data_IF_491015276301
#
_entry.id   IF_491015276301
#
_cell.length_a   1.000
_cell.length_b   1.000
_cell.length_c   1.000
_cell.angle_alpha   90.00
_cell.angle_beta   90.00
_cell.angle_gamma   90.00
#
_symmetry.space_group_name_H-M   'P 1'
#
loop_
_entity.id
_entity.type
_entity.pdbx_description
1 polymer ?
2 non-polymer ?
3 non-polymer ?
4 non-polymer ?
5 water ?
#
# COMPACT_ATOMS: atom_id res chain seq x y z
N UNK A 1 -11.99 23.57 7.59
CA UNK A 1 -11.49 24.48 6.57
C UNK A 1 -10.01 24.38 6.32
N UNK A 2 -9.48 25.36 5.59
CA UNK A 2 -8.07 25.36 5.22
C UNK A 2 -7.28 26.18 6.24
N UNK A 3 -6.20 26.84 5.81
CA UNK A 3 -5.36 27.57 6.76
C UNK A 3 -6.10 28.74 7.42
N UNK A 4 -7.25 29.11 6.86
CA UNK A 4 -8.03 30.19 7.41
C UNK A 4 -8.81 29.83 8.66
N UNK A 5 -9.00 28.54 8.93
CA UNK A 5 -9.77 28.08 10.08
C UNK A 5 -8.88 27.47 11.17
N UNK A 6 -9.41 27.22 12.36
CA UNK A 6 -8.56 26.70 13.42
C UNK A 6 -8.22 25.24 13.14
N UNK A 7 -6.94 24.93 13.23
CA UNK A 7 -6.44 23.66 12.74
C UNK A 7 -6.54 22.58 13.80
N UNK A 8 -6.57 21.32 13.36
CA UNK A 8 -6.71 20.20 14.27
C UNK A 8 -5.38 19.82 14.95
N UNK A 9 -4.25 19.96 14.26
CA UNK A 9 -2.94 19.68 14.86
C UNK A 9 -2.45 20.85 15.69
N UNK A 10 -1.96 20.58 16.91
CA UNK A 10 -1.49 21.67 17.74
C UNK A 10 -0.12 22.13 17.28
N UNK A 11 0.59 21.25 16.59
CA UNK A 11 1.80 21.64 15.89
C UNK A 11 2.09 20.68 14.74
N UNK A 12 2.82 21.16 13.73
CA UNK A 12 3.03 20.40 12.50
C UNK A 12 4.27 19.51 12.60
N UNK A 13 4.18 18.54 13.49
CA UNK A 13 5.27 17.64 13.80
C UNK A 13 4.71 16.25 14.05
N UNK A 14 5.59 15.25 14.08
CA UNK A 14 5.18 13.91 14.46
C UNK A 14 4.56 13.93 15.85
N UNK A 15 5.12 14.74 16.74
CA UNK A 15 4.59 14.88 18.08
C UNK A 15 3.16 15.43 18.08
N UNK A 16 2.88 16.38 17.21
CA UNK A 16 1.55 16.93 17.08
C UNK A 16 0.57 15.91 16.55
N UNK A 17 1.04 15.08 15.62
CA UNK A 17 0.20 14.04 15.03
C UNK A 17 -0.14 12.99 16.10
N UNK A 18 0.84 12.62 16.92
CA UNK A 18 0.58 11.64 17.97
C UNK A 18 -0.45 12.14 18.98
N UNK A 19 -0.32 13.41 19.39
CA UNK A 19 -1.29 13.96 20.35
C UNK A 19 -2.68 13.96 19.73
N UNK A 20 -2.75 14.28 18.46
CA UNK A 20 -4.03 14.29 17.75
C UNK A 20 -4.60 12.89 17.70
N UNK A 21 -3.77 11.91 17.37
CA UNK A 21 -4.23 10.53 17.29
C UNK A 21 -4.84 10.03 18.60
N UNK A 22 -4.27 10.45 19.72
CA UNK A 22 -4.76 10.00 21.03
C UNK A 22 -5.78 10.95 21.64
N UNK A 23 -6.24 11.91 20.85
CA UNK A 23 -7.36 12.75 21.24
C UNK A 23 -8.66 12.13 20.74
N UNK A 24 -9.78 12.62 21.25
CA UNK A 24 -11.08 12.10 20.83
C UNK A 24 -11.43 12.54 19.41
N UNK A 25 -10.68 13.49 18.87
CA UNK A 25 -10.95 14.03 17.54
C UNK A 25 -10.51 13.06 16.44
N UNK A 26 -9.62 12.13 16.77
CA UNK A 26 -9.08 11.20 15.78
C UNK A 26 -9.54 9.78 16.04
N UNK A 27 -10.45 9.30 15.20
CA UNK A 27 -11.03 7.96 15.35
C UNK A 27 -10.78 7.05 14.16
N UNK A 28 -10.65 7.63 12.97
CA UNK A 28 -10.56 6.85 11.73
C UNK A 28 -9.40 7.28 10.88
N UNK A 29 -8.47 6.34 10.67
CA UNK A 29 -7.24 6.59 9.92
C UNK A 29 -7.25 5.82 8.61
N UNK A 30 -6.96 6.51 7.52
CA UNK A 30 -6.71 5.88 6.23
C UNK A 30 -5.21 5.91 5.97
N UNK A 31 -4.68 4.73 5.66
CA UNK A 31 -3.29 4.62 5.23
C UNK A 31 -3.24 4.53 3.71
N UNK A 32 -2.31 5.26 3.12
CA UNK A 32 -2.01 5.20 1.69
C UNK A 32 -0.57 4.78 1.60
N UNK A 33 -0.32 3.60 1.06
CA UNK A 33 1.04 3.04 1.05
C UNK A 33 1.50 2.59 -0.33
N UNK A 34 2.82 2.64 -0.52
CA UNK A 34 3.44 2.26 -1.77
C UNK A 34 4.69 1.41 -1.58
N UNK A 35 5.50 1.31 -2.62
CA UNK A 35 6.59 0.35 -2.65
C UNK A 35 7.61 0.60 -1.54
N UNK A 36 7.67 1.85 -1.09
CA UNK A 36 8.55 2.27 -0.02
C UNK A 36 8.36 1.53 1.30
N UNK A 37 7.21 0.90 1.51
CA UNK A 37 6.99 0.20 2.77
C UNK A 37 7.42 -1.26 2.70
N UNK A 38 7.83 -1.73 1.51
CA UNK A 38 8.23 -3.11 1.34
C UNK A 38 9.69 -3.30 0.94
N UNK A 39 10.39 -2.21 0.66
CA UNK A 39 11.80 -2.33 0.30
C UNK A 39 12.63 -2.93 1.43
N UNK A 40 12.29 -2.62 2.67
CA UNK A 40 13.04 -3.16 3.80
C UNK A 40 12.71 -4.65 4.02
N UNK A 41 11.68 -5.15 3.34
CA UNK A 41 11.36 -6.58 3.37
C UNK A 41 12.07 -7.31 2.23
N UNK A 42 12.92 -6.60 1.51
CA UNK A 42 13.68 -7.20 0.43
C UNK A 42 12.87 -7.30 -0.85
N UNK A 43 11.82 -6.49 -0.94
CA UNK A 43 11.02 -6.41 -2.17
C UNK A 43 11.33 -5.10 -2.90
N UNK A 44 12.08 -5.18 -4.00
CA UNK A 44 12.43 -3.94 -4.68
C UNK A 44 11.24 -3.17 -5.22
N UNK A 45 11.39 -1.86 -5.26
CA UNK A 45 10.46 -0.99 -5.94
C UNK A 45 10.85 -0.99 -7.40
N UNK A 46 10.10 -1.69 -8.24
CA UNK A 46 10.50 -1.90 -9.62
C UNK A 46 10.45 -0.58 -10.39
N UNK A 47 9.91 0.46 -9.77
CA UNK A 47 9.90 1.79 -10.37
C UNK A 47 11.18 2.56 -10.03
N UNK A 48 11.82 2.19 -8.92
CA UNK A 48 13.11 2.78 -8.57
C UNK A 48 14.18 2.30 -9.55
N UNK A 49 14.82 3.23 -10.27
CA UNK A 49 15.77 2.81 -11.32
C UNK A 49 16.86 1.88 -10.82
N UNK A 50 17.23 2.04 -9.55
CA UNK A 50 18.28 1.22 -8.94
C UNK A 50 17.89 -0.25 -8.93
N UNK A 51 16.60 -0.50 -9.13
CA UNK A 51 16.06 -1.85 -9.29
C UNK A 51 15.89 -2.18 -10.77
N UNK A 63 9.98 -7.00 -27.96
CA UNK A 63 9.64 -5.81 -28.76
C UNK A 63 10.03 -4.53 -28.04
N UNK A 64 9.49 -4.34 -26.83
CA UNK A 64 9.92 -3.26 -25.97
C UNK A 64 9.75 -3.68 -24.51
N UNK A 65 10.46 -3.02 -23.59
CA UNK A 65 10.41 -3.47 -22.19
C UNK A 65 9.01 -3.34 -21.57
N UNK A 66 8.21 -2.40 -22.05
CA UNK A 66 6.89 -2.14 -21.47
C UNK A 66 5.88 -3.22 -21.83
N UNK A 67 6.22 -4.08 -22.79
CA UNK A 67 5.30 -5.10 -23.26
C UNK A 67 5.03 -6.14 -22.17
N UNK A 68 6.00 -6.34 -21.29
CA UNK A 68 5.90 -7.41 -20.32
C UNK A 68 4.82 -7.13 -19.26
N UNK A 69 4.30 -5.90 -19.22
CA UNK A 69 3.21 -5.55 -18.30
C UNK A 69 1.90 -5.18 -19.01
N UNK A 70 1.89 -5.24 -20.34
CA UNK A 70 0.69 -4.88 -21.09
C UNK A 70 -0.25 -6.07 -21.18
N UNK A 71 -1.55 -5.84 -20.94
CA UNK A 71 -2.54 -6.91 -20.88
C UNK A 71 -2.75 -7.54 -22.26
N UNK A 72 -2.76 -6.73 -23.30
CA UNK A 72 -2.94 -7.24 -24.66
C UNK A 72 -1.82 -8.20 -25.03
N UNK A 73 -0.58 -7.79 -24.77
CA UNK A 73 0.58 -8.61 -25.11
C UNK A 73 0.64 -9.87 -24.26
N UNK A 74 0.28 -9.73 -22.99
CA UNK A 74 0.25 -10.84 -22.06
C UNK A 74 -0.68 -11.95 -22.55
N UNK A 75 -1.86 -11.56 -23.04
CA UNK A 75 -2.88 -12.55 -23.37
C UNK A 75 -2.50 -13.34 -24.61
N UNK A 76 -1.65 -12.74 -25.45
CA UNK A 76 -1.13 -13.38 -26.65
C UNK A 76 0.18 -14.10 -26.38
N UNK A 77 1.01 -13.51 -25.52
CA UNK A 77 2.33 -14.03 -25.23
C UNK A 77 2.62 -13.89 -23.73
N UNK A 78 2.11 -14.83 -22.93
CA UNK A 78 2.24 -14.76 -21.47
C UNK A 78 3.58 -15.24 -20.93
N UNK A 79 4.38 -15.90 -21.75
CA UNK A 79 5.57 -16.58 -21.26
C UNK A 79 6.60 -15.61 -20.68
N UNK A 80 6.83 -14.47 -21.36
CA UNK A 80 7.76 -13.49 -20.77
C UNK A 80 7.35 -13.12 -19.35
N UNK A 81 6.10 -12.67 -19.18
CA UNK A 81 5.66 -12.21 -17.86
C UNK A 81 5.92 -13.25 -16.78
N UNK A 82 5.56 -14.51 -17.06
CA UNK A 82 5.70 -15.56 -16.05
C UNK A 82 7.15 -15.95 -15.82
N UNK A 83 7.99 -15.75 -16.84
CA UNK A 83 9.42 -15.95 -16.67
C UNK A 83 9.96 -14.88 -15.73
N UNK A 84 9.58 -13.63 -15.98
CA UNK A 84 9.96 -12.51 -15.13
C UNK A 84 9.41 -12.68 -13.72
N UNK A 85 8.22 -13.28 -13.62
CA UNK A 85 7.60 -13.50 -12.32
C UNK A 85 8.40 -14.50 -11.48
N UNK A 86 9.00 -15.49 -12.12
CA UNK A 86 9.78 -16.48 -11.38
C UNK A 86 11.07 -15.84 -10.85
N UNK A 87 11.72 -15.05 -11.70
CA UNK A 87 12.97 -14.40 -11.32
C UNK A 87 12.74 -13.39 -10.19
N UNK A 88 11.67 -12.61 -10.31
CA UNK A 88 11.39 -11.55 -9.36
C UNK A 88 10.68 -12.03 -8.10
N UNK A 89 10.34 -13.32 -8.05
CA UNK A 89 9.56 -13.86 -6.93
C UNK A 89 10.34 -13.73 -5.62
N UNK A 90 9.74 -13.08 -4.61
CA UNK A 90 10.46 -12.93 -3.34
C UNK A 90 10.88 -14.26 -2.71
N UNK A 91 12.04 -14.28 -2.08
CA UNK A 91 12.52 -15.48 -1.40
C UNK A 91 11.82 -15.71 -0.06
N UNK A 92 11.27 -14.65 0.51
CA UNK A 92 10.51 -14.76 1.75
C UNK A 92 9.51 -13.62 1.81
N UNK A 93 8.43 -13.84 2.56
CA UNK A 93 7.41 -12.82 2.75
C UNK A 93 7.30 -12.45 4.22
N UNK A 94 8.17 -11.52 4.64
CA UNK A 94 8.24 -11.07 6.02
C UNK A 94 7.89 -9.59 6.05
N UNK A 95 6.66 -9.26 6.47
CA UNK A 95 6.26 -7.84 6.44
C UNK A 95 7.14 -6.98 7.33
N UNK A 96 7.16 -5.68 7.04
CA UNK A 96 8.01 -4.76 7.75
C UNK A 96 7.34 -4.21 9.01
N UNK A 97 8.14 -3.54 9.84
CA UNK A 97 7.60 -2.79 10.97
C UNK A 97 6.43 -1.90 10.55
N UNK A 98 6.55 -1.28 9.37
CA UNK A 98 5.51 -0.41 8.86
C UNK A 98 4.20 -1.19 8.66
N UNK A 99 4.30 -2.38 8.07
CA UNK A 99 3.12 -3.22 7.91
C UNK A 99 2.48 -3.56 9.25
N UNK A 100 3.28 -3.98 10.22
CA UNK A 100 2.71 -4.36 11.50
C UNK A 100 2.20 -3.15 12.29
N UNK A 101 2.77 -1.96 12.03
CA UNK A 101 2.20 -0.74 12.59
C UNK A 101 0.74 -0.59 12.12
N UNK A 102 0.46 -0.89 10.87
CA UNK A 102 -0.92 -0.81 10.40
C UNK A 102 -1.79 -1.87 11.07
N UNK A 103 -1.23 -3.05 11.35
CA UNK A 103 -1.98 -4.05 12.11
C UNK A 103 -2.30 -3.54 13.51
N UNK A 104 -1.36 -2.85 14.15
CA UNK A 104 -1.61 -2.25 15.45
C UNK A 104 -2.71 -1.19 15.37
N UNK A 105 -2.70 -0.37 14.30
CA UNK A 105 -3.80 0.57 14.09
C UNK A 105 -5.13 -0.15 14.08
N UNK A 106 -5.16 -1.29 13.39
CA UNK A 106 -6.37 -2.11 13.34
C UNK A 106 -6.76 -2.60 14.73
N UNK A 107 -5.79 -3.14 15.46
CA UNK A 107 -6.03 -3.64 16.81
C UNK A 107 -6.49 -2.53 17.75
N UNK A 108 -5.96 -1.32 17.55
CA UNK A 108 -6.26 -0.18 18.40
C UNK A 108 -7.62 0.47 18.03
N UNK A 109 -8.27 -0.06 17.00
CA UNK A 109 -9.57 0.40 16.57
C UNK A 109 -9.55 1.68 15.74
N UNK A 110 -8.38 2.00 15.20
CA UNK A 110 -8.18 3.24 14.46
C UNK A 110 -8.17 3.09 12.94
N UNK A 111 -8.08 1.87 12.42
CA UNK A 111 -7.89 1.71 10.99
C UNK A 111 -9.21 1.66 10.23
N UNK A 112 -9.45 2.69 9.42
CA UNK A 112 -10.59 2.69 8.52
C UNK A 112 -10.27 1.86 7.27
N UNK A 113 -9.13 2.12 6.67
CA UNK A 113 -8.75 1.42 5.44
C UNK A 113 -7.28 1.62 5.16
N UNK A 114 -6.71 0.63 4.49
CA UNK A 114 -5.38 0.72 3.89
C UNK A 114 -5.51 0.60 2.39
N UNK A 115 -5.19 1.69 1.70
CA UNK A 115 -5.11 1.72 0.25
C UNK A 115 -3.66 1.46 -0.12
N UNK A 116 -3.40 0.38 -0.84
CA UNK A 116 -2.04 0.05 -1.22
C UNK A 116 -1.83 -0.01 -2.73
N UNK A 117 -0.65 0.42 -3.15
CA UNK A 117 -0.19 0.25 -4.53
C UNK A 117 0.59 -1.05 -4.74
N UNK A 118 0.88 -1.76 -3.65
CA UNK A 118 1.73 -2.94 -3.71
C UNK A 118 0.95 -4.21 -4.05
N UNK A 119 1.66 -5.14 -4.69
CA UNK A 119 1.06 -6.40 -5.13
C UNK A 119 1.67 -7.60 -4.39
N UNK A 120 2.49 -7.30 -3.37
CA UNK A 120 3.27 -8.34 -2.70
C UNK A 120 2.56 -9.14 -1.60
N UNK A 121 1.32 -8.76 -1.27
CA UNK A 121 0.48 -9.40 -0.24
C UNK A 121 0.95 -9.24 1.21
N UNK A 122 1.94 -8.40 1.44
CA UNK A 122 2.50 -8.31 2.79
C UNK A 122 1.49 -7.71 3.78
N UNK A 123 0.59 -6.84 3.31
CA UNK A 123 -0.46 -6.33 4.19
C UNK A 123 -1.30 -7.47 4.77
N UNK A 124 -1.63 -8.45 3.93
CA UNK A 124 -2.43 -9.58 4.35
C UNK A 124 -1.66 -10.47 5.31
N UNK A 125 -0.40 -10.69 5.00
CA UNK A 125 0.45 -11.52 5.86
C UNK A 125 0.61 -10.87 7.22
N UNK A 126 0.65 -9.54 7.25
CA UNK A 126 0.78 -8.79 8.51
C UNK A 126 -0.52 -8.72 9.32
N UNK A 127 -1.62 -9.20 8.75
CA UNK A 127 -2.86 -9.34 9.51
C UNK A 127 -3.93 -8.32 9.16
N UNK A 128 -3.76 -7.61 8.05
CA UNK A 128 -4.89 -6.82 7.53
C UNK A 128 -5.81 -7.76 6.78
N UNK A 129 -7.11 -7.58 6.98
CA UNK A 129 -8.11 -8.45 6.35
C UNK A 129 -8.65 -7.81 5.06
N UNK A 130 -9.29 -8.59 4.21
CA UNK A 130 -9.77 -8.09 2.93
C UNK A 130 -10.59 -6.83 3.13
N UNK A 131 -11.44 -6.81 4.14
CA UNK A 131 -12.29 -5.64 4.37
C UNK A 131 -11.46 -4.40 4.67
N UNK A 132 -10.28 -4.57 5.27
CA UNK A 132 -9.40 -3.45 5.60
C UNK A 132 -8.64 -2.87 4.40
N UNK A 133 -8.61 -3.61 3.31
CA UNK A 133 -7.71 -3.35 2.19
C UNK A 133 -8.39 -2.90 0.91
N UNK A 134 -7.78 -1.92 0.27
CA UNK A 134 -8.03 -1.61 -1.11
C UNK A 134 -6.71 -1.77 -1.86
N UNK A 135 -6.60 -2.83 -2.63
CA UNK A 135 -5.41 -3.11 -3.40
C UNK A 135 -5.57 -2.45 -4.76
N UNK A 136 -5.19 -1.19 -4.80
CA UNK A 136 -5.52 -0.30 -5.91
C UNK A 136 -4.88 -0.75 -7.22
N UNK A 137 -3.75 -1.45 -7.13
CA UNK A 137 -3.09 -1.97 -8.32
C UNK A 137 -3.22 -3.49 -8.40
N UNK A 138 -4.18 -4.04 -7.69
CA UNK A 138 -4.39 -5.47 -7.68
C UNK A 138 -3.40 -6.18 -6.78
N UNK A 139 -3.32 -7.49 -6.94
CA UNK A 139 -2.49 -8.31 -6.07
C UNK A 139 -2.20 -9.68 -6.67
N UNK A 140 -1.07 -10.26 -6.28
CA UNK A 140 -0.76 -11.65 -6.59
C UNK A 140 -1.53 -12.64 -5.71
N UNK A 141 -2.23 -12.15 -4.70
CA UNK A 141 -2.84 -13.04 -3.71
C UNK A 141 -3.81 -14.05 -4.34
N UNK A 142 -4.55 -13.59 -5.34
CA UNK A 142 -5.43 -14.46 -6.11
C UNK A 142 -5.18 -14.23 -7.59
N UNK A 143 -5.53 -15.25 -8.37
CA UNK A 143 -5.45 -15.24 -9.82
C UNK A 143 -6.78 -15.74 -10.37
N UNK A 144 -7.08 -15.36 -11.61
CA UNK A 144 -8.32 -15.81 -12.26
C UNK A 144 -8.07 -16.27 -13.70
N UNK A 145 -8.74 -17.36 -14.04
CA UNK A 145 -8.97 -17.69 -15.43
C UNK A 145 -9.47 -16.45 -16.20
N UNK A 146 -8.89 -16.16 -17.37
CA UNK A 146 -9.24 -14.95 -18.10
C UNK A 146 -10.51 -15.07 -18.94
N UNK A 147 -11.07 -16.28 -19.05
CA UNK A 147 -12.29 -16.47 -19.83
C UNK A 147 -13.51 -15.95 -19.08
N UNK A 148 -14.23 -15.03 -19.72
CA UNK A 148 -15.37 -14.37 -19.08
C UNK A 148 -16.42 -15.35 -18.57
N UNK A 149 -16.63 -16.44 -19.27
CA UNK A 149 -17.67 -17.40 -18.90
C UNK A 149 -17.23 -18.37 -17.81
N UNK A 150 -15.96 -18.27 -17.40
CA UNK A 150 -15.41 -19.15 -16.37
C UNK A 150 -14.95 -18.36 -15.14
N UNK A 151 -13.83 -17.65 -15.28
CA UNK A 151 -13.28 -16.83 -14.19
C UNK A 151 -13.01 -17.61 -12.90
N UNK A 152 -12.67 -18.88 -13.03
CA UNK A 152 -12.22 -19.70 -11.90
C UNK A 152 -11.09 -19.01 -11.15
N UNK A 153 -11.23 -18.92 -9.83
CA UNK A 153 -10.22 -18.29 -8.98
C UNK A 153 -9.20 -19.28 -8.46
N UNK A 154 -7.93 -18.89 -8.49
CA UNK A 154 -6.84 -19.75 -8.00
C UNK A 154 -6.02 -19.03 -6.94
N UNK A 155 -5.64 -19.75 -5.87
CA UNK A 155 -4.84 -19.17 -4.80
C UNK A 155 -3.37 -18.99 -5.22
N UNK A 156 -2.64 -18.14 -4.51
CA UNK A 156 -1.25 -17.91 -4.83
C UNK A 156 -0.41 -19.20 -4.69
N UNK A 157 -0.81 -20.10 -3.80
CA UNK A 157 -0.09 -21.36 -3.64
C UNK A 157 -0.10 -22.11 -4.97
N UNK A 158 -1.23 -22.09 -5.65
CA UNK A 158 -1.38 -22.73 -6.95
C UNK A 158 -0.56 -22.00 -8.02
N UNK A 159 -0.66 -20.68 -8.05
CA UNK A 159 0.05 -19.86 -9.01
C UNK A 159 1.57 -19.94 -8.80
N UNK A 160 2.00 -19.99 -7.55
CA UNK A 160 3.43 -20.13 -7.22
C UNK A 160 4.02 -21.38 -7.86
N UNK A 161 3.35 -22.50 -7.69
CA UNK A 161 3.83 -23.79 -8.19
C UNK A 161 3.97 -23.74 -9.70
N UNK A 162 3.00 -23.14 -10.38
CA UNK A 162 3.08 -22.99 -11.83
C UNK A 162 4.27 -22.15 -12.21
N UNK A 163 4.47 -21.05 -11.51
CA UNK A 163 5.54 -20.11 -11.83
C UNK A 163 6.92 -20.78 -11.69
N UNK A 164 7.11 -21.55 -10.62
CA UNK A 164 8.42 -22.13 -10.34
C UNK A 164 8.67 -23.38 -11.17
N UNK A 165 7.59 -24.06 -11.55
CA UNK A 165 7.68 -25.22 -12.43
C UNK A 165 7.88 -24.79 -13.87
N UNK A 166 7.74 -23.49 -14.12
CA UNK A 166 7.86 -22.92 -15.46
C UNK A 166 6.80 -23.53 -16.37
N UNK A 167 5.60 -23.67 -15.82
CA UNK A 167 4.44 -24.10 -16.59
C UNK A 167 3.48 -22.92 -16.70
N UNK A 168 3.18 -22.50 -17.92
CA UNK A 168 2.25 -21.41 -18.13
C UNK A 168 0.93 -21.82 -17.48
N UNK A 169 0.44 -21.04 -16.50
CA UNK A 169 -0.77 -21.48 -15.80
C UNK A 169 -2.01 -21.46 -16.68
N UNK A 170 -2.67 -22.62 -16.74
CA UNK A 170 -3.93 -22.77 -17.46
C UNK A 170 -5.04 -23.25 -16.53
N UNK A 171 -6.26 -22.84 -16.84
CA UNK A 171 -7.42 -23.16 -16.02
C UNK A 171 -7.75 -24.64 -16.10
N UNK A 172 -7.95 -25.26 -14.94
CA UNK A 172 -8.28 -26.67 -14.85
C UNK A 172 -9.66 -26.97 -15.43
N UNK A 173 -10.53 -25.96 -15.45
CA UNK A 173 -11.89 -26.13 -15.98
C UNK A 173 -11.99 -25.93 -17.49
N UNK A 174 -11.27 -24.96 -18.04
CA UNK A 174 -11.46 -24.63 -19.46
C UNK A 174 -10.17 -24.45 -20.27
N UNK A 175 -9.02 -24.61 -19.60
CA UNK A 175 -7.70 -24.48 -20.22
C UNK A 175 -7.36 -23.08 -20.80
N UNK A 176 -8.13 -22.07 -20.41
CA UNK A 176 -7.74 -20.71 -20.67
C UNK A 176 -6.58 -20.28 -19.76
N UNK A 177 -5.91 -19.21 -20.16
CA UNK A 177 -4.86 -18.59 -19.38
C UNK A 177 -5.37 -18.19 -18.02
N UNK A 178 -4.54 -18.35 -16.99
CA UNK A 178 -4.85 -17.83 -15.65
C UNK A 178 -3.91 -16.66 -15.33
N UNK A 179 -4.48 -15.52 -14.97
CA UNK A 179 -3.73 -14.29 -14.76
C UNK A 179 -3.76 -13.87 -13.29
N UNK A 180 -2.60 -13.52 -12.72
CA UNK A 180 -2.66 -12.92 -11.38
C UNK A 180 -3.50 -11.65 -11.37
N UNK A 181 -4.19 -11.40 -10.26
CA UNK A 181 -5.13 -10.30 -10.16
C UNK A 181 -4.45 -8.95 -9.98
N UNK A 182 -3.32 -8.76 -10.65
CA UNK A 182 -2.68 -7.46 -10.67
C UNK A 182 -3.19 -6.67 -11.86
N UNK A 183 -3.22 -5.35 -11.73
CA UNK A 183 -3.66 -4.49 -12.81
C UNK A 183 -2.53 -4.31 -13.83
N UNK A 184 -2.65 -4.98 -14.97
CA UNK A 184 -1.73 -4.76 -16.08
C UNK A 184 -2.01 -3.40 -16.71
N UNK A 185 -1.01 -2.85 -17.41
CA UNK A 185 -1.26 -1.68 -18.24
C UNK A 185 -2.35 -2.02 -19.25
N UNK A 186 -3.29 -1.10 -19.44
CA UNK A 186 -4.42 -1.34 -20.30
C UNK A 186 -5.65 -1.79 -19.53
N UNK A 187 -5.46 -2.24 -18.29
CA UNK A 187 -6.59 -2.63 -17.44
C UNK A 187 -7.04 -1.47 -16.57
N UNK A 188 -8.33 -1.45 -16.26
CA UNK A 188 -8.89 -0.49 -15.33
C UNK A 188 -8.46 -0.84 -13.91
N UNK A 189 -8.41 0.15 -13.02
CA UNK A 189 -8.23 -0.16 -11.61
C UNK A 189 -9.50 -0.87 -11.15
N UNK A 190 -9.40 -1.66 -10.07
CA UNK A 190 -10.59 -2.36 -9.58
C UNK A 190 -11.73 -1.43 -9.19
N UNK A 191 -12.96 -1.88 -9.42
CA UNK A 191 -14.12 -1.09 -9.06
C UNK A 191 -14.11 -0.75 -7.57
N UNK A 192 -13.56 -1.66 -6.77
CA UNK A 192 -13.50 -1.50 -5.32
C UNK A 192 -12.75 -0.23 -4.94
N UNK A 193 -11.73 0.10 -5.73
CA UNK A 193 -10.97 1.32 -5.48
C UNK A 193 -11.88 2.55 -5.51
N UNK A 194 -12.72 2.66 -6.52
CA UNK A 194 -13.58 3.84 -6.67
C UNK A 194 -14.74 3.82 -5.68
N UNK A 195 -15.32 2.65 -5.45
CA UNK A 195 -16.44 2.58 -4.53
C UNK A 195 -16.00 2.91 -3.10
N UNK A 196 -14.87 2.37 -2.66
CA UNK A 196 -14.40 2.63 -1.30
C UNK A 196 -13.94 4.08 -1.14
N UNK A 197 -13.31 4.63 -2.17
CA UNK A 197 -12.86 6.02 -2.13
C UNK A 197 -14.04 6.94 -1.83
N UNK A 198 -15.17 6.67 -2.49
CA UNK A 198 -16.35 7.52 -2.39
C UNK A 198 -16.90 7.58 -0.97
N UNK A 199 -16.81 6.47 -0.24
CA UNK A 199 -17.35 6.40 1.10
C UNK A 199 -16.31 6.77 2.17
N UNK A 200 -15.09 6.27 1.99
CA UNK A 200 -14.09 6.34 3.04
C UNK A 200 -13.66 7.78 3.33
N UNK A 201 -13.53 8.59 2.29
CA UNK A 201 -12.97 9.92 2.51
C UNK A 201 -13.99 10.88 3.09
N UNK A 202 -15.22 10.41 3.25
CA UNK A 202 -16.23 11.16 4.00
C UNK A 202 -16.02 11.00 5.50
N UNK A 203 -15.24 10.01 5.88
CA UNK A 203 -15.20 9.49 7.25
C UNK A 203 -13.81 9.63 7.90
N UNK A 204 -12.84 10.16 7.17
CA UNK A 204 -11.45 10.07 7.62
C UNK A 204 -11.04 11.24 8.52
N UNK A 205 -10.31 10.92 9.59
CA UNK A 205 -9.78 11.91 10.52
C UNK A 205 -8.29 12.16 10.32
N UNK A 206 -7.60 11.22 9.67
CA UNK A 206 -6.15 11.28 9.51
C UNK A 206 -5.75 10.47 8.30
N UNK A 207 -4.83 11.01 7.50
CA UNK A 207 -4.32 10.32 6.32
C UNK A 207 -2.83 10.05 6.49
N UNK A 208 -2.48 8.77 6.67
CA UNK A 208 -1.10 8.33 6.87
C UNK A 208 -0.56 7.82 5.55
N UNK A 209 0.33 8.60 4.95
CA UNK A 209 0.86 8.33 3.64
C UNK A 209 2.28 7.84 3.82
N UNK A 210 2.52 6.57 3.49
CA UNK A 210 3.81 5.97 3.77
C UNK A 210 4.40 5.29 2.57
N UNK A 211 5.66 5.58 2.28
CA UNK A 211 6.39 4.85 1.27
C UNK A 211 5.84 4.97 -0.13
N UNK A 212 5.36 6.16 -0.50
CA UNK A 212 4.94 6.41 -1.87
C UNK A 212 5.33 7.82 -2.29
N UNK A 213 5.76 7.96 -3.53
CA UNK A 213 6.12 9.27 -4.07
C UNK A 213 4.90 9.97 -4.67
N UNK A 214 3.75 9.32 -4.63
CA UNK A 214 2.51 9.92 -5.12
C UNK A 214 2.64 10.43 -6.55
N UNK A 215 3.27 9.65 -7.41
CA UNK A 215 3.49 10.02 -8.81
C UNK A 215 2.63 9.22 -9.77
N UNK A 216 2.04 8.13 -9.29
CA UNK A 216 1.19 7.27 -10.13
C UNK A 216 -0.28 7.61 -9.91
N UNK A 217 -1.01 7.83 -11.02
CA UNK A 217 -2.42 8.17 -10.96
C UNK A 217 -3.27 6.97 -11.36
N UNK A 218 -4.52 6.91 -10.87
CA UNK A 218 -5.18 7.89 -10.02
C UNK A 218 -4.89 7.76 -8.52
N UNK A 219 -4.04 6.82 -8.13
CA UNK A 219 -3.77 6.61 -6.70
C UNK A 219 -3.34 7.90 -6.00
N UNK A 220 -2.47 8.67 -6.64
CA UNK A 220 -1.90 9.85 -5.99
C UNK A 220 -2.96 10.90 -5.65
N UNK A 221 -3.99 10.98 -6.48
CA UNK A 221 -5.06 11.97 -6.31
C UNK A 221 -5.88 11.72 -5.06
N UNK A 222 -5.67 10.58 -4.42
CA UNK A 222 -6.40 10.26 -3.20
C UNK A 222 -6.18 11.31 -2.13
N UNK A 223 -5.00 11.93 -2.07
CA UNK A 223 -4.78 12.87 -0.97
C UNK A 223 -5.68 14.09 -1.10
N UNK A 224 -6.12 14.38 -2.32
CA UNK A 224 -6.98 15.54 -2.55
C UNK A 224 -8.45 15.20 -2.24
N UNK A 225 -8.72 13.95 -1.89
CA UNK A 225 -10.08 13.51 -1.57
C UNK A 225 -10.38 13.70 -0.10
N UNK A 226 -9.35 14.00 0.69
CA UNK A 226 -9.55 14.22 2.11
C UNK A 226 -10.27 15.55 2.34
N UNK A 227 -11.10 15.61 3.39
CA UNK A 227 -11.65 16.89 3.82
C UNK A 227 -10.52 17.89 4.08
N UNK A 228 -10.83 19.18 3.96
CA UNK A 228 -9.80 20.19 4.11
C UNK A 228 -9.13 20.19 5.48
N UNK A 229 -9.86 19.81 6.51
CA UNK A 229 -9.32 19.83 7.88
C UNK A 229 -8.45 18.62 8.22
N UNK A 230 -8.55 17.56 7.45
CA UNK A 230 -7.91 16.29 7.80
C UNK A 230 -6.39 16.36 7.76
N UNK A 231 -5.72 16.15 8.90
CA UNK A 231 -4.26 16.12 8.85
C UNK A 231 -3.74 14.99 7.97
N UNK A 232 -2.59 15.24 7.37
CA UNK A 232 -1.95 14.30 6.46
C UNK A 232 -0.49 14.18 6.84
N UNK A 233 -0.10 13.00 7.30
CA UNK A 233 1.27 12.71 7.69
C UNK A 233 1.94 11.85 6.64
N UNK A 234 3.03 12.38 6.07
CA UNK A 234 3.85 11.65 5.12
C UNK A 234 5.04 11.07 5.84
N UNK A 235 5.19 9.75 5.79
CA UNK A 235 6.42 9.09 6.27
C UNK A 235 7.09 8.49 5.04
N UNK A 236 8.22 9.07 4.62
CA UNK A 236 8.81 8.70 3.35
C UNK A 236 10.25 9.18 3.27
N UNK A 237 11.06 8.57 2.43
CA UNK A 237 12.46 8.97 2.34
C UNK A 237 12.59 10.39 1.81
N UNK A 238 11.69 10.76 0.90
CA UNK A 238 11.67 12.10 0.30
C UNK A 238 10.29 12.76 0.44
N UNK A 239 10.28 14.09 0.51
CA UNK A 239 9.01 14.80 0.46
C UNK A 239 8.31 14.50 -0.86
N UNK A 240 7.00 14.33 -0.78
CA UNK A 240 6.18 14.00 -1.93
C UNK A 240 4.80 14.63 -1.78
N UNK A 241 4.06 14.70 -2.88
CA UNK A 241 2.68 15.12 -2.86
C UNK A 241 2.45 16.61 -3.05
N UNK A 242 3.53 17.37 -3.14
CA UNK A 242 3.41 18.80 -3.29
C UNK A 242 3.03 19.06 -4.75
N UNK A 243 2.28 20.13 -5.00
CA UNK A 243 1.89 20.44 -6.37
C UNK A 243 3.14 20.71 -7.20
N UNK A 244 3.14 20.20 -8.43
CA UNK A 244 4.26 20.40 -9.33
C UNK A 244 4.24 21.85 -9.82
N UNK A 245 5.36 22.57 -9.67
CA UNK A 245 5.35 23.98 -10.08
C UNK A 245 5.00 24.18 -11.55
N UNK A 246 5.24 23.15 -12.37
CA UNK A 246 4.98 23.23 -13.81
C UNK A 246 3.55 22.81 -14.14
N UNK A 247 3.20 21.56 -13.82
CA UNK A 247 1.84 21.05 -14.02
C UNK A 247 0.79 22.01 -13.48
N UNK A 255 -5.30 21.30 -2.14
CA UNK A 255 -5.25 19.96 -2.68
C UNK A 255 -3.91 19.28 -2.43
N UNK A 256 -2.85 19.80 -3.05
CA UNK A 256 -1.51 19.28 -2.90
C UNK A 256 -1.01 19.46 -1.48
N UNK A 257 0.05 18.74 -1.11
CA UNK A 257 0.65 18.89 0.21
C UNK A 257 1.26 20.27 0.38
N UNK A 258 1.04 20.87 1.55
CA UNK A 258 1.75 22.08 1.96
C UNK A 258 2.37 21.84 3.33
N UNK A 259 3.66 21.49 3.34
CA UNK A 259 4.38 21.21 4.58
C UNK A 259 4.98 22.47 5.19
N UNK A 260 5.44 23.37 4.33
CA UNK A 260 6.46 24.34 4.75
C UNK A 260 6.12 25.82 4.56
N UNK A 261 5.04 26.13 3.85
CA UNK A 261 4.70 27.54 3.60
C UNK A 261 4.08 28.18 4.84
N UNK A 262 3.88 29.48 4.77
CA UNK A 262 3.26 30.23 5.86
C UNK A 262 1.81 29.82 6.06
N UNK A 263 1.26 29.18 5.03
CA UNK A 263 -0.14 28.75 5.04
C UNK A 263 -0.28 27.29 5.40
N UNK A 264 0.84 26.64 5.74
CA UNK A 264 0.80 25.23 6.13
C UNK A 264 -0.01 25.11 7.40
N UNK A 265 -0.88 24.11 7.47
CA UNK A 265 -1.78 24.01 8.61
C UNK A 265 -2.11 22.57 9.01
N UNK A 266 -1.80 21.58 8.18
CA UNK A 266 -2.24 20.20 8.47
C UNK A 266 -1.34 19.09 7.93
N UNK A 267 -0.35 19.45 7.11
CA UNK A 267 0.50 18.44 6.48
C UNK A 267 1.86 18.40 7.16
N UNK A 268 2.30 17.19 7.45
CA UNK A 268 3.53 16.94 8.19
C UNK A 268 4.36 15.92 7.41
N UNK A 269 5.64 16.22 7.21
CA UNK A 269 6.55 15.29 6.57
C UNK A 269 7.61 14.80 7.55
N UNK A 270 7.67 13.49 7.73
CA UNK A 270 8.73 12.85 8.49
C UNK A 270 9.61 12.10 7.50
N UNK A 271 10.85 12.55 7.35
CA UNK A 271 11.70 12.05 6.27
C UNK A 271 12.74 11.05 6.76
N UNK A 272 12.65 9.83 6.25
CA UNK A 272 13.53 8.74 6.61
C UNK A 272 12.91 7.46 6.13
N UNK A 273 13.45 6.33 6.56
CA UNK A 273 12.88 5.02 6.25
C UNK A 273 11.52 4.88 6.90
N UNK A 274 10.60 4.17 6.24
CA UNK A 274 9.25 4.05 6.76
C UNK A 274 9.24 3.31 8.09
N UNK A 275 10.10 2.31 8.22
CA UNK A 275 10.18 1.55 9.45
C UNK A 275 10.56 2.44 10.62
N UNK A 276 11.52 3.34 10.39
CA UNK A 276 12.00 4.17 11.49
C UNK A 276 10.98 5.24 11.86
N UNK A 277 10.27 5.75 10.87
CA UNK A 277 9.23 6.73 11.13
C UNK A 277 8.06 6.12 11.89
N UNK A 278 7.65 4.93 11.48
CA UNK A 278 6.57 4.23 12.19
C UNK A 278 6.99 3.87 13.61
N UNK A 279 8.26 3.48 13.79
CA UNK A 279 8.76 3.20 15.12
C UNK A 279 8.72 4.45 16.00
N UNK A 280 9.12 5.58 15.41
CA UNK A 280 9.10 6.85 16.14
C UNK A 280 7.68 7.23 16.54
N UNK A 281 6.75 7.06 15.63
CA UNK A 281 5.36 7.37 15.94
C UNK A 281 4.81 6.42 17.01
N UNK A 282 5.06 5.12 16.86
CA UNK A 282 4.63 4.16 17.87
C UNK A 282 5.20 4.50 19.24
N UNK A 283 6.47 4.88 19.27
CA UNK A 283 7.09 5.26 20.53
C UNK A 283 6.37 6.44 21.19
N UNK A 284 6.05 7.47 20.40
CA UNK A 284 5.30 8.59 20.94
C UNK A 284 3.95 8.17 21.51
N UNK A 285 3.35 7.18 20.87
CA UNK A 285 2.01 6.72 21.23
C UNK A 285 1.98 5.80 22.44
N UNK A 286 3.17 5.41 22.90
CA UNK A 286 3.27 4.41 23.95
C UNK A 286 3.08 2.99 23.42
N UNK A 287 3.22 2.82 22.12
CA UNK A 287 2.99 1.53 21.47
C UNK A 287 4.26 0.75 21.16
N UNK A 288 5.44 1.25 21.54
CA UNK A 288 6.67 0.66 21.04
C UNK A 288 6.83 -0.79 21.48
N UNK A 289 6.55 -1.07 22.75
CA UNK A 289 6.68 -2.45 23.25
C UNK A 289 5.69 -3.37 22.53
N UNK A 290 4.45 -2.91 22.34
CA UNK A 290 3.47 -3.73 21.64
C UNK A 290 3.91 -4.01 20.20
N UNK A 291 4.49 -3.00 19.55
CA UNK A 291 4.92 -3.16 18.17
C UNK A 291 6.11 -4.11 18.10
N UNK A 292 7.06 -3.93 19.02
CA UNK A 292 8.21 -4.81 19.11
C UNK A 292 7.79 -6.26 19.30
N UNK A 293 6.91 -6.48 20.27
CA UNK A 293 6.45 -7.83 20.58
C UNK A 293 5.73 -8.45 19.38
N UNK A 294 4.86 -7.68 18.72
CA UNK A 294 4.11 -8.19 17.57
C UNK A 294 5.05 -8.58 16.44
N UNK A 295 5.97 -7.69 16.09
CA UNK A 295 6.90 -7.93 15.00
C UNK A 295 7.79 -9.14 15.27
N UNK A 296 8.36 -9.22 16.47
CA UNK A 296 9.28 -10.31 16.77
C UNK A 296 8.56 -11.64 16.73
N UNK A 297 7.34 -11.65 17.26
CA UNK A 297 6.51 -12.85 17.24
C UNK A 297 6.17 -13.29 15.82
N UNK A 298 5.68 -12.36 15.01
CA UNK A 298 5.29 -12.71 13.65
C UNK A 298 6.50 -13.07 12.80
N UNK A 299 7.60 -12.32 12.94
CA UNK A 299 8.82 -12.64 12.20
C UNK A 299 9.33 -14.02 12.60
N UNK A 300 9.29 -14.32 13.89
CA UNK A 300 9.75 -15.63 14.35
C UNK A 300 8.90 -16.72 13.73
N UNK A 301 7.59 -16.49 13.70
CA UNK A 301 6.66 -17.45 13.12
C UNK A 301 6.95 -17.70 11.64
N UNK A 302 7.19 -16.61 10.89
CA UNK A 302 7.50 -16.70 9.48
C UNK A 302 8.84 -17.40 9.26
N UNK A 303 9.83 -17.05 10.06
CA UNK A 303 11.14 -17.69 9.96
C UNK A 303 11.05 -19.20 10.22
N UNK A 304 10.08 -19.61 11.04
CA UNK A 304 9.97 -21.00 11.47
C UNK A 304 9.02 -21.83 10.61
N UNK A 305 8.57 -21.27 9.49
CA UNK A 305 7.66 -22.01 8.62
C UNK A 305 8.37 -23.26 8.12
N UNK A 306 7.75 -24.43 8.35
CA UNK A 306 8.34 -25.70 7.93
C UNK A 306 7.40 -26.49 7.02
X LIG B 1 -11.49 -21.28 -16.86
X LIG C 1 6.80 -8.85 -8.80
X LIG C 1 6.47 -8.38 -10.14
X LIG C 1 6.09 -7.05 -10.27
X LIG C 1 5.76 -6.53 -11.51
X LIG C 1 5.80 -7.34 -12.63
X LIG C 1 6.18 -8.68 -12.49
X LIG C 1 6.51 -9.20 -11.24
X LIG C 1 5.37 -5.04 -11.51
X LIG C 1 5.17 -4.55 -12.82
X LIG C 1 3.82 -4.53 -13.19
X LIG C 1 3.26 -5.71 -13.65
X LIG C 1 1.93 -5.74 -14.02
X LIG C 1 1.18 -4.59 -13.94
X LIG C 1 1.71 -3.40 -13.45
X LIG C 1 3.05 -3.36 -13.09
X LIG C 1 0.80 -2.26 -13.43
X LIG C 1 0.62 -1.28 -12.36
X LIG C 1 1.26 -1.29 -11.36
X LIG C 1 -0.45 -0.21 -12.65
X LIG C 1 -1.47 -0.40 -13.56
X LIG C 1 -2.21 0.69 -13.59
X LIG C 1 -1.69 1.60 -12.72
X LIG C 1 -0.61 1.07 -12.13
X LIG C 1 -2.25 2.92 -12.48
X LIG C 1 7.57 -8.01 -7.86
X LIG C 1 7.95 -6.93 -8.19
X LIG C 1 7.89 -8.51 -6.45
X LIG C 1 6.33 -8.66 -5.49
X LIG C 1 5.67 -10.32 -5.83
X LIG C 1 4.83 -10.88 -4.99
X LIG C 1 4.35 -12.09 -5.22
X LIG C 1 4.75 -12.76 -6.35
X LIG C 1 5.63 -12.16 -7.22
X LIG C 1 6.08 -10.96 -6.92
X LIG C 1 6.10 -12.86 -8.49
X LIG C 1 3.36 -12.72 -4.25
X LIG C 1 6.52 -9.63 -8.54
X LIG C 1 6.07 -6.51 -9.52
X LIG C 1 5.58 -7.00 -13.47
X LIG C 1 6.21 -9.23 -13.25
X LIG C 1 6.76 -10.09 -11.15
X LIG C 1 4.57 -4.94 -11.03
X LIG C 1 6.04 -4.54 -11.09
X LIG C 1 3.78 -6.48 -13.71
X LIG C 1 1.55 -6.53 -14.33
X LIG C 1 0.28 -4.61 -14.19
X LIG C 1 3.43 -2.58 -12.78
X LIG C 1 0.27 -2.17 -14.12
X LIG C 1 -1.62 -1.16 -14.07
X LIG C 1 -0.07 1.48 -11.50
X LIG C 1 -2.99 3.06 -13.04
X LIG C 1 -1.60 3.58 -12.65
X LIG C 1 -2.53 2.99 -11.58
X LIG C 1 8.46 -7.91 -6.01
X LIG C 1 8.30 -9.36 -6.50
X LIG C 1 4.42 -13.62 -6.53
X LIG C 1 5.73 -13.76 -8.52
X LIG C 1 7.08 -12.91 -8.50
X LIG C 1 5.80 -12.36 -9.26
X LIG C 1 3.08 -13.58 -4.59
X LIG C 1 2.59 -12.15 -4.14
X LIG C 1 3.79 -12.85 -3.38
X LIG D 1 -5.45 3.62 20.73
X LIG D 1 -6.89 3.64 20.54
X LIG D 1 -4.96 5.00 21.11
X LIG D 1 -3.73 4.83 21.91
X LIG D 1 -4.03 4.59 23.29
X LIG D 1 -2.77 4.20 24.00
X LIG D 1 -2.42 2.91 23.66
X LIG D 1 -5.22 2.97 21.47
X LIG D 1 -5.02 3.33 19.91
X LIG D 1 -7.23 4.44 20.80
X LIG D 1 -4.75 5.51 20.28
X LIG D 1 -5.63 5.46 21.63
X LIG D 1 -4.69 3.85 23.36
X LIG D 1 -4.41 5.40 23.69
X LIG D 1 -2.92 4.25 24.98
X LIG D 1 -2.06 4.80 23.76
X LIG D 1 -2.27 2.43 24.39
#
# INVERSE_FOLDING_TARGET
GASGSERLLDELTLEGVARYMQSERCRRVICLVGAGISTSAGIPDFRSPSTGLYDNLEKYHLPYPEAIFEISYFKKHPEPFFALAKELYPGQFKPTICHYFMRLLKDKGLLLRCYTQNIDTLERIAGLEQEDLVEAHGTFYTSHCVSASCRHEYPLSWMKEKIFSEVTPKCEDCQSLVKPDIVFFGESLPARFFSCMQSDFLKVDLLLVMGTSLQVQPFASLISKAPLSTPRLLINKEKAGQSDPFLGMIMGLGGGMDFDSKKAYRDVAWLGECDQGCLALAELLGWKKELEDLVRREHASIDAQS
ZN ZN
L55 N01 C02 C03 C04 C05 C06 C07 C08 O09 C10 C11 C12 C13 C14 C15 N16 C17 O18 C19 C20 N21 N22 C23 C24 C25 O26 C27 S28 C29 N30 C31 C32 C33 N34 C35 C36 H011 H031 H051 H061 H071 H081 H082 H111 H121 H131 H151 H161 H201 H231 H241 H243 H242 H271 H272 H321 H351 H352 H353 H361 H363 H362
PEG C1 O1 C2 O2 C3 C4 O4 H11 H12 HO1 H21 H22 H31 H32 H41 H42 HO4
#
